data_IF_431367622048
#
_entry.id   IF_431367622048
#
_cell.length_a   1.000
_cell.length_b   1.000
_cell.length_c   1.000
_cell.angle_alpha   90.00
_cell.angle_beta   90.00
_cell.angle_gamma   90.00
#
_symmetry.space_group_name_H-M   'P 1'
#
loop_
_entity.id
_entity.type
_entity.pdbx_description
1 polymer ?
#
# COMPACT_ATOMS: atom_id res chain seq x y z
N UNK A 1 -14.16 -2.82 5.15
CA UNK A 1 -13.69 -3.22 3.81
C UNK A 1 -13.48 -2.62 3.32
N UNK A 2 -14.20 -1.47 2.96
CA UNK A 2 -13.90 -0.18 2.12
C UNK A 2 -12.41 1.04 2.94
N UNK A 3 -12.18 1.10 3.94
CA UNK A 3 -11.41 1.48 4.49
C UNK A 3 -9.97 1.11 4.43
N UNK A 4 -9.93 -0.14 4.10
CA UNK A 4 -8.73 -1.03 4.19
C UNK A 4 -8.36 -0.95 2.83
N UNK A 5 -9.76 -1.08 1.88
CA UNK A 5 -9.45 -0.80 0.57
C UNK A 5 -8.58 0.22 -0.05
N UNK A 6 -9.41 1.51 0.65
CA UNK A 6 -8.53 3.42 0.58
C UNK A 6 -6.87 3.41 1.14
N UNK A 7 -6.94 2.91 2.08
CA UNK A 7 -5.44 2.63 2.82
C UNK A 7 -4.63 1.94 1.78
N UNK A 8 -4.70 0.67 1.06
CA UNK A 8 -4.05 -0.04 0.36
C UNK A 8 -3.96 0.71 -1.04
N UNK A 9 -4.83 0.92 -1.38
CA UNK A 9 -5.27 2.09 -3.15
C UNK A 9 -3.78 3.01 -2.49
N UNK A 10 -3.98 3.78 -1.71
CA UNK A 10 -2.83 5.29 -1.15
C UNK A 10 -1.60 4.64 -1.32
N UNK A 11 -1.65 3.73 -0.86
CA UNK A 11 -0.17 2.71 -0.87
C UNK A 11 0.51 2.62 -2.07
N UNK A 12 -0.17 2.14 -3.00
CA UNK A 12 -0.05 1.44 -4.46
C UNK A 12 0.32 2.70 -4.97
N UNK A 13 -0.66 3.91 -4.86
CA UNK A 13 -0.13 5.09 -5.76
C UNK A 13 1.19 5.59 -5.54
N UNK A 14 1.60 5.59 -4.00
CA UNK A 14 2.62 6.01 -3.96
C UNK A 14 3.93 5.28 -4.01
N UNK A 15 3.51 4.12 -4.13
CA UNK A 15 4.64 3.33 -4.69
C UNK A 15 5.37 3.54 -6.28
N UNK A 16 3.63 3.81 -6.93
CA UNK A 16 3.95 3.84 -8.17
C UNK A 16 4.64 5.30 -8.68
N UNK A 17 3.86 6.14 -7.63
CA UNK A 17 5.06 7.67 -8.07
C UNK A 17 6.27 7.36 -7.80
N UNK A 18 7.31 6.82 -7.31
CA UNK A 18 8.07 6.26 -6.28
C UNK A 18 8.76 5.29 -7.87
N UNK A 19 8.29 4.45 -8.11
CA UNK A 19 8.80 3.81 -9.36
C UNK A 19 8.85 4.88 -10.35
N UNK A 20 7.68 5.58 -10.96
CA UNK A 20 7.79 6.48 -11.74
C UNK A 20 8.77 7.26 -12.03
N UNK A 21 9.68 7.78 -10.61
CA UNK A 21 10.97 8.71 -10.36
C UNK A 21 12.17 7.83 -10.06
N UNK A 22 11.94 6.84 -10.40
CA UNK A 22 13.28 6.61 -10.53
C UNK A 22 14.03 6.47 -11.99
N UNK A 23 15.09 6.54 -11.71
CA UNK A 23 16.43 7.10 -12.91
C UNK A 23 16.78 5.95 -13.67
N UNK A 24 16.47 5.59 -14.54
CA UNK A 24 17.09 4.92 -15.49
C UNK A 24 18.04 5.35 -16.54
N UNK A 25 18.80 6.36 -15.99
CA UNK A 25 19.65 6.82 -17.13
C UNK A 25 21.24 6.31 -16.64
N UNK A 26 21.82 5.87 -17.07
CA UNK A 26 23.72 6.00 -16.69
C UNK A 26 24.33 6.90 -18.03
N UNK A 27 25.49 7.40 -17.09
CA UNK A 27 26.05 8.31 -18.31
C UNK A 27 27.52 7.58 -18.84
N UNK A 28 27.72 7.72 -20.01
CA UNK A 28 28.52 7.15 -20.91
C UNK A 28 29.08 8.47 -21.05
N UNK A 29 31.01 7.68 -21.98
CA UNK A 29 31.71 8.98 -23.17
C UNK A 29 30.79 9.32 -24.43
N UNK A 30 29.45 9.21 -24.42
CA UNK A 30 28.61 9.61 -25.55
C UNK A 30 27.43 10.42 -25.37
N UNK A 31 27.15 10.05 -23.77
CA UNK A 31 25.89 10.97 -22.94
C UNK A 31 25.31 9.66 -22.52
N UNK A 32 23.82 10.39 -21.71
CA UNK A 32 23.88 9.27 -21.50
C UNK A 32 22.30 8.77 -21.86
N UNK A 33 22.62 7.30 -21.23
CA UNK A 33 21.76 6.14 -22.13
C UNK A 33 20.70 4.93 -21.15
N UNK A 34 19.84 4.63 -21.50
CA UNK A 34 18.90 4.19 -20.36
C UNK A 34 19.39 2.69 -20.46
N UNK A 35 19.79 2.22 -19.21
CA UNK A 35 20.04 1.25 -18.63
C UNK A 35 18.79 0.00 -18.15
N UNK A 36 18.56 -0.78 -19.79
CA UNK A 36 17.63 -1.92 -19.42
C UNK A 36 17.47 -2.77 -18.40
N UNK A 37 18.29 -2.75 -17.54
CA UNK A 37 18.06 -3.92 -16.37
C UNK A 37 17.61 -2.89 -15.36
N UNK A 38 17.83 -1.49 -15.01
CA UNK A 38 17.20 -0.24 -14.15
C UNK A 38 15.51 -0.35 -15.02
N UNK A 39 15.55 -0.13 -15.95
CA UNK A 39 14.11 0.01 -17.03
C UNK A 39 12.81 -1.26 -16.74
N UNK A 40 13.99 -2.25 -15.99
CA UNK A 40 13.09 -3.60 -15.98
C UNK A 40 12.96 -3.19 -14.47
N UNK A 41 13.69 -3.05 -13.12
CA UNK A 41 13.63 -2.99 -12.27
C UNK A 41 12.52 -2.20 -11.96
N UNK A 42 12.23 -0.23 -12.50
CA UNK A 42 10.89 0.10 -12.53
C UNK A 42 9.83 -0.58 -12.83
N UNK A 43 10.02 -1.48 -14.06
CA UNK A 43 8.61 -1.75 -14.86
C UNK A 43 8.15 -2.74 -13.49
N UNK A 44 9.28 -3.33 -12.88
CA UNK A 44 9.00 -4.51 -12.24
C UNK A 44 7.84 -3.86 -10.79
N UNK A 45 8.57 -2.64 -10.57
CA UNK A 45 7.67 -1.85 -8.95
C UNK A 45 6.59 -1.10 -9.62
N UNK A 46 6.55 -1.26 -11.00
CA UNK A 46 4.87 -0.46 -11.77
C UNK A 46 4.15 -1.74 -11.35
N UNK A 47 4.75 -3.23 -12.12
CA UNK A 47 3.80 -3.96 -11.88
C UNK A 47 3.15 -4.59 -10.75
N UNK A 48 3.90 -4.36 -9.87
CA UNK A 48 3.53 -4.39 -7.92
C UNK A 48 2.85 -3.72 -7.76
N UNK A 49 3.14 -2.06 -7.84
CA UNK A 49 2.32 -1.27 -7.35
C UNK A 49 0.89 -1.06 -8.04
N UNK A 50 0.51 -1.53 -9.48
CA UNK A 50 -0.73 -1.53 -9.58
C UNK A 50 -1.20 -2.68 -9.50
N UNK A 51 -0.79 -4.12 -9.17
CA UNK A 51 -1.55 -4.97 -8.71
C UNK A 51 -1.48 -4.81 -7.45
N UNK A 52 -1.18 -3.52 -6.48
CA UNK A 52 -1.58 -3.50 -5.21
C UNK A 52 -2.83 -2.38 -5.07
N UNK A 53 -2.83 -1.21 -5.70
CA UNK A 53 -3.89 -0.43 -6.18
C UNK A 53 -4.79 -1.22 -7.14
N UNK A 54 -5.00 -2.13 -7.62
CA UNK A 54 -6.15 -3.17 -8.30
C UNK A 54 -6.78 -3.99 -6.94
N UNK A 55 -6.01 -4.76 -6.09
CA UNK A 55 -6.17 -5.08 -5.31
C UNK A 55 -7.02 -4.12 -4.27
N UNK A 56 -6.67 -2.85 -3.61
CA UNK A 56 -7.15 -1.50 -2.78
C UNK A 56 -8.39 -1.59 -3.96
N UNK A 57 -8.41 -1.32 -4.63
CA UNK A 57 -10.07 -0.36 -5.88
C UNK A 57 -10.87 -1.81 -5.52
N UNK A 58 -10.87 -2.70 -5.61
CA UNK A 58 -11.50 -4.01 -5.78
C UNK A 58 -12.16 -3.95 -4.12
N UNK A 59 -11.70 -3.89 -2.92
CA UNK A 59 -11.82 -4.14 -1.92
C UNK A 59 -12.81 -2.92 -1.54
N UNK A 60 -12.26 -1.66 -2.41
CA UNK A 60 -13.64 -0.23 -2.12
C UNK A 60 -14.94 -0.51 -2.96
N UNK A 61 -14.91 -1.46 -4.57
CA UNK A 61 -16.18 -1.20 -4.93
C UNK A 61 -16.95 -2.56 -4.27
N UNK A 62 -16.15 -3.46 -4.15
CA UNK A 62 -16.80 -5.14 -3.83
C UNK A 62 -16.71 -5.55 -2.35
N UNK A 63 -15.94 -4.42 -1.44
CA UNK A 63 -15.96 -4.56 0.02
C UNK A 63 -17.59 -4.59 0.66
N UNK A 64 -18.05 -5.28 1.11
CA UNK A 64 -19.19 -5.34 1.90
C UNK A 64 -18.64 -4.82 3.11
N UNK A 65 -19.96 -4.06 4.31
CA UNK A 65 -20.20 -3.57 5.11
C UNK A 65 -19.60 -4.68 6.40
N UNK A 66 -18.96 -4.32 7.30
CA UNK A 66 -19.31 -4.83 8.74
C UNK A 66 -20.27 -5.04 9.28
N UNK A 67 -21.35 -5.78 9.02
CA UNK A 67 -22.92 -5.59 9.94
C UNK A 67 -22.50 -4.78 11.45
N UNK A 68 -23.24 -4.13 11.84
CA UNK A 68 -22.97 -3.33 12.57
C UNK A 68 -23.29 -4.22 13.63
N UNK A 69 -22.99 -4.49 15.26
CA UNK A 69 -23.39 -5.10 16.18
C UNK A 69 -24.07 -4.46 16.40
N UNK A 70 -25.61 -5.08 17.23
CA UNK A 70 -26.60 -4.49 18.06
C UNK A 70 -26.39 -3.18 19.10
N UNK A 71 -27.61 -2.40 19.10
CA UNK A 71 -27.16 -1.72 20.30
C UNK A 71 -27.15 -2.45 21.64
N UNK A 72 -26.16 -1.59 22.42
CA UNK A 72 -25.94 -2.13 23.75
C UNK A 72 -27.04 -2.48 24.72
N UNK A 73 -28.07 -2.31 24.42
CA UNK A 73 -29.65 -2.60 25.17
C UNK A 73 -29.79 -4.09 25.11
N UNK A 74 -28.91 -4.75 24.46
CA UNK A 74 -29.43 -6.27 23.56
C UNK A 74 -28.34 -7.15 23.72
N UNK A 75 -27.08 -6.39 24.70
CA UNK A 75 -25.74 -7.28 24.36
C UNK A 75 -25.35 -7.90 26.12
N UNK A 76 -25.65 -9.24 26.08
CA UNK A 76 -24.77 -9.47 27.28
C UNK A 76 -23.49 -9.52 27.56
N UNK A 77 -22.77 -8.86 28.59
CA UNK A 77 -21.71 -7.98 28.94
C UNK A 77 -20.58 -9.39 29.24
N UNK A 78 -20.90 -10.50 29.02
CA UNK A 78 -19.90 -11.42 29.47
C UNK A 78 -18.89 -11.95 27.91
N UNK A 79 -19.14 -11.37 26.32
CA UNK A 79 -18.69 -11.89 25.63
C UNK A 79 -17.93 -11.09 24.55
N UNK A 80 -17.36 -10.11 24.76
CA UNK A 80 -17.08 -8.63 23.90
C UNK A 80 -15.76 -7.65 24.79
N UNK A 81 -14.73 -8.33 25.44
CA UNK A 81 -13.18 -7.60 25.07
C UNK A 81 -12.52 -7.52 23.95
N UNK A 82 -12.91 -6.98 22.66
CA UNK A 82 -12.32 -6.79 21.79
C UNK A 82 -11.12 -5.70 21.66
N UNK A 83 -10.19 -5.44 22.26
CA UNK A 83 -9.49 -4.53 22.92
C UNK A 83 -8.81 -4.16 21.24
N UNK A 84 -9.49 -2.79 20.53
CA UNK A 84 -9.06 -1.77 19.07
C UNK A 84 -7.52 -1.83 19.14
N UNK A 85 -6.69 -2.72 18.72
CA UNK A 85 -5.33 -2.66 18.34
C UNK A 85 -4.88 -2.30 16.51
N UNK A 86 -6.24 -1.95 15.83
CA UNK A 86 -6.24 -1.84 14.52
C UNK A 86 -5.51 -0.70 14.17
N UNK A 87 -4.68 0.90 15.16
CA UNK A 87 -4.06 1.40 14.44
C UNK A 87 -2.59 1.63 14.26
N UNK A 88 -2.13 0.85 15.16
CA UNK A 88 -0.79 0.52 15.36
C UNK A 88 -0.41 -0.20 14.28
N UNK A 89 -1.07 -1.24 13.73
CA UNK A 89 -0.42 -2.64 12.66
C UNK A 89 -0.26 -1.12 11.33
N UNK A 90 -1.04 -0.74 11.16
CA UNK A 90 -1.47 0.84 10.08
C UNK A 90 0.32 1.67 10.15
N UNK A 91 -0.32 1.85 11.28
CA UNK A 91 1.29 2.77 11.83
C UNK A 91 2.33 1.99 11.82
N UNK A 92 2.35 1.33 11.64
CA UNK A 92 4.17 0.13 11.64
C UNK A 92 4.58 -0.42 10.46
N UNK A 93 3.12 -0.24 9.58
CA UNK A 93 2.99 -0.47 7.96
C UNK A 93 4.06 0.68 6.98
N UNK A 94 3.41 1.81 7.49
CA UNK A 94 3.63 3.05 7.15
C UNK A 94 5.47 3.12 7.45
N UNK A 95 5.82 3.07 8.91
CA UNK A 95 6.85 3.20 9.48
C UNK A 95 7.59 2.29 8.60
N UNK A 96 7.80 1.16 8.52
CA UNK A 96 8.01 -0.26 7.57
C UNK A 96 8.69 0.63 6.27
N UNK A 97 7.71 1.24 5.06
CA UNK A 97 7.30 1.16 4.11
C UNK A 97 8.48 2.63 3.94
N UNK A 98 8.29 3.52 4.69
CA UNK A 98 9.60 4.76 4.90
C UNK A 98 10.84 4.24 5.50
N UNK A 99 11.07 3.07 5.84
CA UNK A 99 12.31 2.67 6.60
C UNK A 99 13.23 1.82 5.64
N UNK A 100 12.28 1.07 4.40
CA UNK A 100 12.41 0.56 3.31
C UNK A 100 13.04 1.35 1.99
N UNK A 101 11.81 2.34 2.01
CA UNK A 101 12.55 3.46 1.30
C UNK A 101 13.77 4.48 1.75
N UNK A 102 14.02 4.48 2.51
CA UNK A 102 15.37 5.41 2.99
C UNK A 102 17.00 4.35 2.33
N UNK A 103 16.35 2.70 2.11
CA UNK A 103 17.63 2.05 2.03
C UNK A 103 17.89 2.14 0.47
N UNK A 104 16.68 2.42 0.00
CA UNK A 104 16.90 2.88 -1.89
C UNK A 104 17.35 3.51 -2.27
N UNK A 105 16.79 4.72 -1.62
CA UNK A 105 17.57 6.36 -2.27
C UNK A 105 18.98 6.50 -1.87
#
# INVERSE_FOLDING_TARGET
MKPAGAVITIIGVFFAILALSMDVSVETSFGSVNNIGLMNDQRNYLFLSGLTILIGVLLIIFGKPIPKMPDQSDIDHSKYDVKEKTPYIIIGVLILAFIVLIKFI
#
